data_IF_090937365103
#
_entry.id   IF_090937365103
#
_cell.length_a   1.000
_cell.length_b   1.000
_cell.length_c   1.000
_cell.angle_alpha   90.00
_cell.angle_beta   90.00
_cell.angle_gamma   90.00
#
_symmetry.space_group_name_H-M   'P 1'
#
loop_
_entity.id
_entity.type
_entity.pdbx_description
1 polymer ?
#
# COMPACT_ATOMS: atom_id res chain seq x y z
N UNK A 1 -1.60 -13.38 -12.67
CA UNK A 1 -2.31 -12.11 -12.90
C UNK A 1 -3.33 -12.13 -13.70
N UNK A 2 -4.25 -11.37 -13.77
CA UNK A 2 -4.95 -10.84 -14.74
C UNK A 2 -4.73 -9.60 -14.99
N UNK A 3 -5.34 -8.93 -16.38
CA UNK A 3 -4.99 -7.86 -16.88
C UNK A 3 -5.99 -6.97 -15.98
N UNK A 4 -6.92 -7.07 -15.44
CA UNK A 4 -7.23 -6.11 -14.03
C UNK A 4 -7.03 -5.43 -13.39
N UNK A 5 -6.20 -6.89 -12.70
CA UNK A 5 -5.44 -6.39 -11.49
C UNK A 5 -4.00 -5.85 -11.77
N UNK A 6 -3.61 -6.17 -12.95
CA UNK A 6 -2.31 -5.18 -13.26
C UNK A 6 -2.68 -3.81 -13.69
N UNK A 7 -3.90 -3.94 -14.20
CA UNK A 7 -4.26 -2.26 -14.42
C UNK A 7 -4.26 -1.35 -13.17
N UNK A 8 -4.79 -1.65 -12.37
CA UNK A 8 -4.96 -1.28 -10.72
C UNK A 8 -3.68 -1.33 -10.32
N UNK A 9 -2.71 -2.30 -10.26
CA UNK A 9 -1.30 -1.94 -9.80
C UNK A 9 -0.36 -0.50 -10.37
N UNK A 10 -0.60 -0.90 -11.80
CA UNK A 10 0.03 0.42 -12.81
C UNK A 10 -1.12 1.85 -12.35
N UNK A 11 -1.85 1.94 -11.95
CA UNK A 11 -2.91 3.29 -11.42
C UNK A 11 -2.29 3.69 -10.55
N UNK A 12 -1.86 2.52 -9.46
CA UNK A 12 -1.75 2.98 -7.86
C UNK A 12 -0.23 3.37 -7.95
N UNK A 13 0.39 2.79 -8.89
CA UNK A 13 2.18 3.51 -9.10
C UNK A 13 2.12 5.04 -9.38
N UNK A 14 1.07 4.72 -10.50
CA UNK A 14 0.92 6.40 -11.09
C UNK A 14 0.82 7.72 -9.83
N UNK A 15 -0.33 7.23 -9.32
CA UNK A 15 -0.84 7.73 -8.11
C UNK A 15 0.08 8.27 -6.91
N UNK A 16 0.88 7.17 -6.55
CA UNK A 16 1.81 7.29 -5.67
C UNK A 16 2.86 7.90 -5.69
N UNK A 17 3.48 7.84 -7.41
CA UNK A 17 4.37 9.12 -7.99
C UNK A 17 4.35 10.54 -8.21
N UNK A 18 2.76 10.51 -7.65
CA UNK A 18 2.70 11.79 -8.27
C UNK A 18 1.79 12.65 -7.22
N UNK A 19 1.69 12.17 -5.88
CA UNK A 19 0.82 12.18 -4.74
C UNK A 19 1.21 13.90 -4.65
N UNK A 20 0.27 14.72 -4.26
CA UNK A 20 0.48 15.94 -3.76
C UNK A 20 1.13 16.68 -3.04
N UNK A 21 2.02 17.53 -3.45
CA UNK A 21 2.52 18.25 -2.67
C UNK A 21 2.55 18.90 -1.30
N UNK A 22 1.24 19.03 -0.91
CA UNK A 22 0.55 19.05 0.37
C UNK A 22 0.93 18.01 1.33
N UNK A 23 1.06 16.64 0.74
CA UNK A 23 2.33 15.35 1.47
C UNK A 23 3.73 16.47 1.74
N UNK A 24 3.93 15.55 2.91
CA UNK A 24 5.59 16.21 2.65
C UNK A 24 6.19 14.95 1.86
N UNK A 25 7.70 15.28 1.78
CA UNK A 25 8.33 14.77 1.04
C UNK A 25 9.22 13.84 1.86
N UNK A 26 9.38 12.76 2.15
CA UNK A 26 10.36 11.76 3.15
C UNK A 26 11.47 10.88 2.08
N UNK A 27 12.34 11.08 2.51
CA UNK A 27 13.29 9.84 1.75
C UNK A 27 13.52 8.71 2.60
N UNK A 28 13.99 7.75 1.88
CA UNK A 28 13.89 5.96 2.11
C UNK A 28 13.96 6.19 3.55
N UNK A 29 15.44 6.53 4.29
CA UNK A 29 15.79 6.60 5.91
C UNK A 29 14.97 7.36 6.62
N UNK A 30 14.08 8.31 6.09
CA UNK A 30 13.16 8.56 7.26
C UNK A 30 11.98 8.68 6.82
N UNK A 31 11.66 7.95 6.04
CA UNK A 31 10.22 7.31 5.89
C UNK A 31 9.74 6.91 6.92
N UNK A 32 8.31 7.01 7.46
CA UNK A 32 7.21 6.44 8.74
C UNK A 32 7.00 4.67 7.85
N UNK A 33 7.21 4.97 6.70
CA UNK A 33 5.99 3.14 5.91
C UNK A 33 7.64 2.35 5.69
N UNK A 34 8.92 2.85 5.39
CA UNK A 34 9.35 1.35 5.36
C UNK A 34 9.45 0.60 4.58
N UNK A 35 8.82 0.67 3.36
CA UNK A 35 8.15 -0.69 2.08
C UNK A 35 10.04 -1.25 1.83
N UNK A 36 10.45 -0.46 1.53
CA UNK A 36 12.07 -0.64 1.32
C UNK A 36 12.26 -2.42 1.57
N UNK A 37 12.11 -2.28 3.46
CA UNK A 37 12.45 -3.73 3.70
C UNK A 37 10.87 -3.89 4.22
N UNK A 38 9.79 -4.31 3.25
CA UNK A 38 9.18 -5.21 3.41
C UNK A 38 9.09 -6.85 4.00
N UNK A 39 8.81 -7.26 4.78
CA UNK A 39 9.08 -8.34 4.93
C UNK A 39 8.18 -9.18 6.17
N UNK A 40 7.35 -10.50 5.92
CA UNK A 40 6.50 -10.98 6.62
C UNK A 40 7.56 -11.93 7.90
N UNK A 41 6.98 -11.92 9.16
CA UNK A 41 7.79 -12.60 10.08
C UNK A 41 7.18 -14.20 10.17
N UNK A 42 8.57 -15.00 9.94
CA UNK A 42 8.03 -16.49 10.11
C UNK A 42 6.75 -16.69 10.88
N UNK A 43 6.88 -16.10 12.11
CA UNK A 43 5.98 -16.79 13.42
C UNK A 43 4.32 -16.33 12.93
N UNK A 44 4.77 -15.06 12.21
CA UNK A 44 3.38 -14.78 11.76
C UNK A 44 2.31 -15.66 10.09
N UNK A 45 3.46 -15.99 9.41
CA UNK A 45 3.06 -17.07 8.62
C UNK A 45 2.42 -18.44 8.97
N UNK A 46 3.36 -18.93 10.10
CA UNK A 46 3.19 -20.14 10.69
C UNK A 46 1.65 -19.77 11.85
N UNK A 47 1.48 -18.63 12.31
CA UNK A 47 -0.47 -18.72 13.21
C UNK A 47 -1.02 -18.30 11.86
N UNK A 48 -0.63 -17.48 11.11
CA UNK A 48 -2.21 -16.76 10.13
C UNK A 48 -2.17 -16.81 9.10
N UNK A 49 -0.86 -17.99 8.22
CA UNK A 49 -0.61 -18.20 7.31
C UNK A 49 0.18 -16.45 6.15
N UNK A 50 -0.07 -17.06 5.33
CA UNK A 50 1.06 -16.31 4.10
C UNK A 50 0.33 -15.07 4.02
N UNK A 51 -1.38 -15.00 3.45
CA UNK A 51 -2.28 -13.98 3.58
C UNK A 51 -2.44 -13.19 5.05
N UNK A 52 -2.48 -13.66 5.48
CA UNK A 52 -2.47 -13.26 7.40
C UNK A 52 -1.76 -12.56 7.43
N UNK A 53 -0.06 -12.82 7.01
CA UNK A 53 1.07 -12.16 7.93
C UNK A 53 1.23 -11.38 7.03
N UNK A 54 0.82 -11.34 5.86
CA UNK A 54 0.90 -9.56 4.46
C UNK A 54 0.38 -8.45 5.00
N UNK A 55 -1.03 -9.18 5.19
CA UNK A 55 -2.55 -8.13 5.99
C UNK A 55 -1.66 -7.39 6.92
N UNK A 56 -1.57 -8.22 7.95
CA UNK A 56 -0.58 -7.88 9.57
C UNK A 56 -0.02 -6.60 9.36
N UNK A 57 1.43 -6.96 8.30
CA UNK A 57 2.49 -6.10 8.06
C UNK A 57 1.93 -4.98 7.55
N UNK A 58 0.98 -5.14 6.38
CA UNK A 58 0.08 -3.87 6.10
C UNK A 58 -0.22 -2.72 6.89
N UNK A 59 -1.25 -3.72 7.50
CA UNK A 59 -1.75 -3.29 8.95
C UNK A 59 -0.34 -2.23 9.51
N UNK A 60 0.43 -2.97 10.10
CA UNK A 60 1.46 -2.21 10.95
C UNK A 60 1.92 -0.95 10.34
N UNK A 61 2.45 -0.88 8.81
CA UNK A 61 2.70 0.41 8.02
C UNK A 61 1.57 1.14 7.69
N UNK A 62 0.60 1.00 7.29
CA UNK A 62 -0.51 1.71 6.86
C UNK A 62 -1.39 2.02 7.79
N UNK A 63 -1.92 1.82 8.68
CA UNK A 63 -2.24 1.79 9.73
C UNK A 63 -3.90 0.79 9.91
N UNK A 64 -4.48 0.13 10.84
CA UNK A 64 -5.79 -0.18 10.70
C UNK A 64 -7.01 -0.26 9.29
N UNK A 65 -7.37 -0.72 8.86
CA UNK A 65 -8.51 -0.20 7.93
C UNK A 65 -9.57 -0.23 8.56
N UNK A 66 -10.20 -0.33 9.74
CA UNK A 66 -11.34 0.21 10.78
C UNK A 66 -11.20 1.29 11.57
N UNK A 67 -10.07 1.89 11.31
CA UNK A 67 -9.81 3.13 11.41
C UNK A 67 -10.37 4.23 10.21
N UNK A 68 -10.92 4.02 9.08
CA UNK A 68 -11.26 4.51 8.00
C UNK A 68 -10.60 4.52 6.67
N UNK A 69 -10.74 5.22 5.41
CA UNK A 69 -9.50 4.80 4.83
C UNK A 69 -7.86 5.54 4.89
N UNK A 70 -7.41 4.80 4.48
CA UNK A 70 -5.89 4.77 4.70
C UNK A 70 -5.44 6.54 4.47
N UNK A 71 -5.14 6.70 5.33
CA UNK A 71 -4.70 8.31 5.10
C UNK A 71 -3.40 8.53 5.12
N UNK A 72 -2.66 8.69 3.47
CA UNK A 72 -1.33 9.11 3.25
C UNK A 72 -0.51 10.27 4.19
N UNK A 73 0.31 9.62 4.64
CA UNK A 73 1.15 10.95 5.59
C UNK A 73 1.94 11.49 5.63
N UNK A 74 2.61 11.13 4.44
CA UNK A 74 4.09 11.28 3.43
C UNK A 74 4.44 10.99 1.83
N UNK A 75 4.87 11.54 0.87
CA UNK A 75 4.64 10.71 -0.25
C UNK A 75 6.57 10.74 -0.40
N UNK A 76 6.74 9.90 -1.69
CA UNK A 76 8.48 9.85 -1.68
C UNK A 76 8.53 8.07 -1.41
N UNK A 77 9.90 7.96 -1.65
CA UNK A 77 10.23 6.81 -2.26
C UNK A 77 10.19 5.46 -0.69
N UNK A 78 10.10 6.15 0.08
CA UNK A 78 9.43 4.77 1.56
C UNK A 78 8.20 4.55 1.20
N UNK A 79 7.25 4.82 0.73
CA UNK A 79 5.88 4.20 0.11
C UNK A 79 5.54 3.75 -1.22
N UNK A 80 6.37 4.03 -2.33
CA UNK A 80 6.09 3.47 -3.70
C UNK A 80 6.17 2.10 -3.62
N UNK A 81 7.05 1.36 -2.97
CA UNK A 81 7.50 -0.32 -2.68
C UNK A 81 6.22 -1.20 -2.50
N UNK A 82 5.10 -0.45 -1.82
CA UNK A 82 4.02 -0.94 -1.19
C UNK A 82 3.47 -1.68 -2.79
N UNK A 83 3.39 -1.24 -3.82
CA UNK A 83 3.20 -1.62 -5.35
C UNK A 83 3.60 -2.70 -5.52
N UNK A 84 5.00 -3.24 -5.53
CA UNK A 84 6.12 -4.28 -5.65
C UNK A 84 5.52 -5.20 -4.85
N UNK A 85 5.36 -4.53 -3.51
CA UNK A 85 4.92 -5.82 -2.29
C UNK A 85 3.22 -6.20 -2.95
N UNK A 86 2.35 -5.69 -3.30
CA UNK A 86 1.29 -6.02 -3.68
C UNK A 86 1.39 -7.33 -4.85
N UNK A 87 2.02 -6.39 -5.68
CA UNK A 87 2.17 -7.27 -7.07
C UNK A 87 2.54 -8.91 -7.16
N UNK A 88 3.55 -8.73 -5.92
CA UNK A 88 4.36 -10.09 -5.59
C UNK A 88 3.44 -11.45 -4.65
N UNK A 89 2.56 -10.54 -3.87
CA UNK A 89 1.92 -11.33 -3.18
C UNK A 89 0.62 -11.76 -3.83
N UNK A 90 0.00 -10.65 -4.85
CA UNK A 90 -1.20 -11.20 -5.46
C UNK A 90 -1.11 -12.49 -6.61
N UNK A 91 0.66 -12.53 -7.01
CA UNK A 91 1.02 -13.18 -8.26
C UNK A 91 0.80 -14.68 -7.24
N UNK A 92 1.29 -14.63 -6.04
CA UNK A 92 1.61 -15.88 -5.25
C UNK A 92 -0.13 -16.50 -4.62
N UNK A 93 -1.27 -15.11 -4.22
CA UNK A 93 -2.36 -15.20 -4.09
C UNK A 93 -3.19 -14.83 -5.40
N UNK A 94 -3.55 -14.97 -6.31
CA UNK A 94 -4.36 -14.00 -6.98
C UNK A 94 -5.91 -14.07 -7.09
N UNK A 95 -5.77 -15.46 -6.04
CA UNK A 95 -7.68 -15.05 -5.38
C UNK A 95 -7.70 -14.08 -4.06
N UNK A 96 -6.92 -13.43 -3.52
CA UNK A 96 -6.91 -12.92 -2.39
C UNK A 96 -7.82 -11.69 -2.46
N UNK A 97 -8.82 -11.59 -1.77
CA UNK A 97 -9.86 -10.66 -1.63
C UNK A 97 -9.10 -9.78 -0.74
N UNK A 98 -8.51 -9.76 0.35
CA UNK A 98 -7.83 -9.27 1.34
C UNK A 98 -7.05 -8.06 0.34
N UNK A 99 -5.95 -8.70 -0.30
CA UNK A 99 -4.92 -8.01 -0.99
C UNK A 99 -5.52 -7.35 -2.16
N UNK A 100 -6.65 -7.60 -2.74
CA UNK A 100 -7.25 -6.65 -3.96
C UNK A 100 -7.91 -5.70 -3.04
N UNK A 101 -8.55 -6.01 -2.00
CA UNK A 101 -9.07 -4.56 -0.94
C UNK A 101 -8.04 -3.86 -0.62
N UNK A 102 -6.86 -4.43 -0.24
CA UNK A 102 -5.80 -3.18 0.13
C UNK A 102 -5.45 -2.33 -1.50
N UNK A 103 -5.41 -2.86 -2.50
CA UNK A 103 -5.18 -1.99 -3.93
C UNK A 103 -6.52 -1.14 -3.67
N UNK A 104 -7.78 -1.70 -3.72
CA UNK A 104 -8.45 -0.76 -4.12
C UNK A 104 -8.87 0.51 -3.04
N UNK A 105 -8.37 0.09 -1.64
CA UNK A 105 -8.22 0.88 -0.80
C UNK A 105 -7.26 2.46 -0.70
N UNK A 106 -5.75 1.44 -1.39
CA UNK A 106 -4.71 2.57 -1.79
C UNK A 106 -5.37 3.78 -3.07
N UNK A 107 -5.88 3.09 -3.66
CA UNK A 107 -5.82 3.54 -5.12
C UNK A 107 -7.18 4.24 -4.60
N UNK A 108 -8.37 4.57 -3.88
CA UNK A 108 -9.20 5.28 -3.12
C UNK A 108 -8.20 6.07 -2.54
N UNK A 109 -7.70 6.05 -1.65
CA UNK A 109 -6.92 7.24 -0.61
C UNK A 109 -6.14 7.77 -1.42
N UNK A 110 -5.13 7.46 -2.37
CA UNK A 110 -4.51 8.23 -3.27
C UNK A 110 -5.30 9.20 -4.18
N UNK A 111 -6.74 8.99 -4.54
CA UNK A 111 -7.56 9.87 -5.12
C UNK A 111 -7.58 10.38 -4.12
N UNK A 112 -8.22 10.74 -3.19
CA UNK A 112 -9.25 11.73 -1.68
C UNK A 112 -7.63 12.39 -1.53
N UNK A 113 -6.50 12.09 -1.15
CA UNK A 113 -5.55 12.60 -1.18
C UNK A 113 -5.26 13.95 -2.29
N UNK A 114 -5.03 14.02 -3.69
CA UNK A 114 -5.80 14.78 -4.69
C UNK A 114 -6.94 15.64 -4.39
N UNK A 115 -8.04 15.07 -4.35
CA UNK A 115 -9.29 16.11 -3.81
C UNK A 115 -8.90 16.97 -2.74
N UNK A 116 -8.49 16.58 -1.82
CA UNK A 116 -7.92 17.50 -0.28
C UNK A 116 -6.94 18.33 -1.04
N UNK A 117 -6.17 18.05 -1.66
CA UNK A 117 -4.91 19.02 -1.82
C UNK A 117 -5.59 20.24 -2.81
N UNK A 118 -6.59 20.16 -3.55
CA UNK A 118 -7.52 21.11 -4.15
C UNK A 118 -8.01 21.99 -3.33
N UNK A 119 -8.43 21.95 -2.12
CA UNK A 119 -9.01 22.47 -1.23
C UNK A 119 -8.31 22.51 0.01
N UNK A 120 -6.99 22.88 0.32
CA UNK A 120 -6.11 22.96 1.30
C UNK A 120 -6.57 23.58 2.23
#
# INVERSE_FOLDING_TARGET
>A
MDSGTQSKLNKLQIYLDHLPDSLPFRGSAESDYGFDFFGIRDEDEEDLGLEGAVNRQLEVRLGHRNNGPVKFKERGPGLSPVVTVLENYLKDLPGSVILMKWLDDLICSAQQAFENAKHP
#
